data_IF_964693220357
#
_entry.id   IF_964693220357
#
_cell.length_a   1.000
_cell.length_b   1.000
_cell.length_c   1.000
_cell.angle_alpha   90.00
_cell.angle_beta   90.00
_cell.angle_gamma   90.00
#
_symmetry.space_group_name_H-M   'P 1'
#
loop_
_entity.id
_entity.type
_entity.pdbx_description
1 polymer ?
#
# COMPACT_ATOMS: atom_id res chain seq x y z
N UNK A 1 11.20 -5.36 -53.91
CA UNK A 1 11.32 -3.86 -53.43
C UNK A 1 10.30 -3.72 -51.94
N UNK A 2 10.86 -3.92 -50.88
CA UNK A 2 10.88 -3.15 -49.39
C UNK A 2 10.06 -2.13 -49.10
N UNK A 3 9.27 -2.31 -48.23
CA UNK A 3 8.72 -0.86 -47.91
C UNK A 3 9.85 0.04 -47.51
N UNK A 4 9.67 1.65 -47.82
CA UNK A 4 10.64 2.29 -47.22
C UNK A 4 11.56 2.55 -46.32
N UNK A 5 12.39 2.85 -45.83
CA UNK A 5 13.12 2.85 -44.78
C UNK A 5 12.34 3.36 -43.57
N UNK A 6 12.09 2.43 -42.54
CA UNK A 6 11.32 2.50 -41.04
C UNK A 6 11.34 4.06 -40.33
N UNK A 7 10.20 5.23 -40.85
CA UNK A 7 10.90 6.22 -40.00
C UNK A 7 10.45 5.93 -38.39
N UNK A 8 11.55 5.99 -38.10
CA UNK A 8 11.66 5.76 -36.01
C UNK A 8 10.99 6.39 -35.20
N UNK A 9 10.60 7.97 -36.37
CA UNK A 9 10.30 8.97 -35.35
C UNK A 9 8.81 9.24 -35.44
N UNK A 10 8.33 8.08 -36.59
CA UNK A 10 6.70 8.12 -37.18
C UNK A 10 6.56 6.60 -35.92
N UNK A 11 7.18 6.35 -36.21
CA UNK A 11 6.94 4.44 -35.40
C UNK A 11 6.89 5.16 -34.07
N UNK A 12 7.78 5.17 -33.51
CA UNK A 12 7.80 6.28 -32.11
C UNK A 12 6.43 6.75 -31.62
N UNK A 13 6.39 7.55 -32.07
CA UNK A 13 5.00 8.70 -32.41
C UNK A 13 4.01 7.97 -32.04
N UNK A 14 3.70 6.72 -32.75
CA UNK A 14 2.29 6.10 -33.49
C UNK A 14 2.46 4.98 -31.91
N UNK A 15 3.23 4.14 -31.39
CA UNK A 15 3.51 3.86 -30.56
C UNK A 15 3.31 4.21 -29.02
N UNK A 16 3.48 5.71 -28.98
CA UNK A 16 3.18 6.21 -27.91
C UNK A 16 4.67 6.42 -26.57
N UNK A 17 5.86 5.97 -27.80
CA UNK A 17 7.10 6.16 -26.77
C UNK A 17 7.27 7.48 -26.38
N UNK A 18 7.42 7.34 -24.82
CA UNK A 18 7.87 8.83 -23.97
C UNK A 18 6.73 9.00 -23.62
N UNK A 19 5.54 8.59 -23.63
CA UNK A 19 3.92 9.11 -23.25
C UNK A 19 3.90 7.89 -21.72
N UNK A 20 3.72 8.99 -20.67
CA UNK A 20 3.65 8.91 -19.90
C UNK A 20 2.42 9.60 -18.99
N UNK A 21 1.29 8.56 -19.23
CA UNK A 21 -0.14 9.01 -18.40
C UNK A 21 0.18 8.64 -16.87
N UNK A 22 -0.13 9.56 -16.27
CA UNK A 22 -0.23 9.93 -15.00
C UNK A 22 -1.22 9.12 -14.03
N UNK A 23 -1.19 8.72 -12.79
CA UNK A 23 -2.67 7.61 -12.04
C UNK A 23 -3.68 9.16 -11.90
N UNK A 24 -2.92 10.13 -11.74
CA UNK A 24 -3.92 11.68 -11.74
C UNK A 24 -4.90 11.88 -12.78
N UNK A 25 -3.60 11.91 -13.93
CA UNK A 25 -4.78 11.33 -15.55
C UNK A 25 -5.70 10.76 -15.65
N UNK A 26 -5.71 9.62 -14.82
CA UNK A 26 -6.45 8.11 -14.91
C UNK A 26 -7.32 8.51 -14.03
N UNK A 27 -6.98 8.87 -12.91
CA UNK A 27 -8.30 9.64 -11.73
C UNK A 27 -8.91 10.63 -12.20
N UNK A 28 -8.89 11.69 -12.94
CA UNK A 28 -9.39 12.65 -13.35
C UNK A 28 -10.43 12.72 -14.67
N UNK A 29 -9.87 10.97 -15.42
CA UNK A 29 -10.34 10.98 -16.69
C UNK A 29 -11.62 9.59 -16.10
N UNK A 30 -11.56 8.71 -15.12
CA UNK A 30 -12.41 7.70 -14.65
C UNK A 30 -13.07 8.59 -13.77
N UNK A 31 -13.19 9.33 -13.50
CA UNK A 31 -14.43 10.83 -12.12
C UNK A 31 -14.75 10.98 -13.53
N UNK A 32 -14.49 11.44 -14.74
CA UNK A 32 -15.81 12.32 -15.99
C UNK A 32 -16.11 11.10 -16.59
N UNK A 33 -15.86 9.94 -16.87
CA UNK A 33 -16.54 8.88 -17.14
C UNK A 33 -17.25 8.83 -16.51
N UNK A 34 -17.53 8.07 -15.30
CA UNK A 34 -18.14 8.21 -14.05
C UNK A 34 -19.46 8.75 -14.17
N UNK A 35 -19.20 10.12 -14.42
CA UNK A 35 -19.95 11.66 -14.02
C UNK A 35 -20.89 11.15 -15.36
N UNK A 36 -20.41 11.17 -16.49
CA UNK A 36 -21.07 10.91 -17.37
C UNK A 36 -21.98 9.48 -17.37
N UNK A 37 -21.83 8.79 -17.21
CA UNK A 37 -22.77 7.32 -17.12
C UNK A 37 -23.31 7.38 -15.88
N UNK A 38 -23.39 8.60 -14.91
CA UNK A 38 -23.92 8.60 -13.43
C UNK A 38 -25.68 7.52 -13.46
N UNK A 39 -26.11 8.12 -14.10
CA UNK A 39 -27.99 7.87 -14.19
C UNK A 39 -27.86 6.16 -14.45
N UNK A 40 -27.12 5.38 -15.77
CA UNK A 40 -26.79 4.13 -16.09
C UNK A 40 -26.07 3.59 -14.71
N UNK A 41 -25.29 4.50 -13.81
CA UNK A 41 -24.85 3.67 -12.74
C UNK A 41 -26.17 3.51 -11.52
N UNK A 42 -26.42 4.32 -11.58
CA UNK A 42 -27.79 4.72 -10.56
C UNK A 42 -28.68 3.27 -10.58
N UNK A 43 -29.35 3.07 -12.16
CA UNK A 43 -29.94 2.10 -12.26
C UNK A 43 -29.72 0.87 -12.45
N UNK A 44 -28.40 0.62 -13.01
CA UNK A 44 -28.02 -0.62 -13.29
C UNK A 44 -27.35 -1.33 -11.78
N UNK A 45 -26.18 0.01 -11.09
CA UNK A 45 -25.99 -0.72 -9.89
C UNK A 45 -24.68 -1.31 -10.52
N UNK A 46 -24.36 -2.63 -9.69
CA UNK A 46 -23.57 -3.83 -9.86
C UNK A 46 -23.63 -4.19 -11.54
N UNK A 47 -24.52 -4.19 -11.94
CA UNK A 47 -24.78 -4.95 -13.17
C UNK A 47 -24.45 -4.22 -14.49
N UNK A 48 -23.96 -2.73 -14.52
CA UNK A 48 -22.80 -2.28 -15.20
C UNK A 48 -21.60 -2.83 -15.83
N UNK A 49 -21.65 -2.69 -17.25
CA UNK A 49 -20.75 -3.39 -17.86
C UNK A 49 -19.68 -2.29 -17.52
N UNK A 50 -18.83 -2.89 -16.42
CA UNK A 50 -17.52 -2.61 -16.28
C UNK A 50 -16.43 -1.98 -17.84
N UNK A 51 -16.32 -3.14 -18.49
CA UNK A 51 -15.70 -3.48 -19.34
C UNK A 51 -16.01 -1.92 -20.71
N UNK A 52 -16.95 -1.43 -20.73
CA UNK A 52 -17.57 -0.69 -21.26
C UNK A 52 -17.06 0.78 -20.92
N UNK A 53 -16.82 1.24 -19.71
CA UNK A 53 -16.62 2.48 -19.03
C UNK A 53 -15.02 1.99 -18.62
N UNK A 54 -14.30 0.79 -18.67
CA UNK A 54 -12.53 0.86 -19.03
C UNK A 54 -12.72 1.12 -20.34
N UNK A 55 -12.95 0.62 -21.41
CA UNK A 55 -13.72 1.08 -22.96
C UNK A 55 -13.39 2.53 -23.06
N UNK A 56 -14.22 3.56 -22.49
CA UNK A 56 -14.58 4.58 -22.51
C UNK A 56 -13.36 5.17 -22.05
N UNK A 57 -12.73 5.34 -21.12
CA UNK A 57 -11.22 5.55 -20.09
C UNK A 57 -9.93 5.29 -21.62
N UNK A 58 -9.96 4.28 -21.87
CA UNK A 58 -8.59 3.97 -22.79
C UNK A 58 -8.95 4.73 -24.43
N UNK A 59 -10.03 5.11 -24.71
CA UNK A 59 -10.26 5.74 -25.91
C UNK A 59 -9.63 7.23 -25.25
N UNK A 60 -9.68 7.53 -24.37
CA UNK A 60 -9.33 9.00 -23.81
C UNK A 60 -7.69 9.27 -23.86
N UNK A 61 -7.52 8.00 -22.91
CA UNK A 61 -5.63 7.06 -22.57
C UNK A 61 -5.63 5.94 -23.19
N UNK A 62 -5.01 5.83 -24.65
CA UNK A 62 -4.75 4.90 -25.46
C UNK A 62 -3.38 4.18 -24.59
N UNK A 63 -2.80 4.65 -23.86
CA UNK A 63 -1.47 4.75 -23.51
C UNK A 63 -1.54 4.23 -21.81
N UNK A 64 -2.39 4.48 -21.17
CA UNK A 64 -2.86 4.53 -19.86
C UNK A 64 -2.54 2.76 -19.23
N UNK A 65 -2.26 2.52 -17.90
CA UNK A 65 -2.84 1.45 -17.53
C UNK A 65 -3.76 0.67 -17.34
N UNK A 66 -4.16 -0.27 -18.06
CA UNK A 66 -5.36 -0.48 -18.12
C UNK A 66 -5.91 -1.52 -17.10
N UNK A 67 -4.87 -2.14 -16.11
CA UNK A 67 -4.95 -2.45 -14.67
C UNK A 67 -5.27 -1.55 -13.66
N UNK A 68 -4.58 -0.51 -13.56
CA UNK A 68 -5.02 0.62 -12.41
C UNK A 68 -5.86 1.52 -12.79
N UNK A 69 -6.66 1.18 -14.25
CA UNK A 69 -8.08 2.34 -15.14
C UNK A 69 -9.01 1.11 -14.32
N UNK A 70 -8.67 0.02 -14.03
CA UNK A 70 -10.15 -0.73 -13.81
C UNK A 70 -10.33 -0.59 -12.63
N UNK A 71 -8.93 -0.88 -11.88
CA UNK A 71 -9.03 -0.80 -10.03
C UNK A 71 -9.78 0.60 -9.90
N UNK A 72 -9.44 1.65 -10.02
CA UNK A 72 -9.82 2.80 -9.96
C UNK A 72 -11.15 3.17 -10.30
N UNK A 73 -11.80 2.36 -11.48
CA UNK A 73 -13.15 2.54 -11.80
C UNK A 73 -14.18 1.43 -10.51
N UNK A 74 -13.20 0.11 -10.36
CA UNK A 74 -14.29 -0.92 -9.07
C UNK A 74 -13.96 0.09 -7.93
N UNK A 75 -13.29 0.76 -7.77
CA UNK A 75 -13.23 1.21 -6.21
C UNK A 75 -14.37 2.52 -6.37
N UNK A 76 -14.17 3.17 -6.95
CA UNK A 76 -15.21 4.59 -7.39
C UNK A 76 -16.42 3.75 -7.25
N UNK A 77 -17.19 3.06 -8.06
CA UNK A 77 -18.16 2.21 -8.20
C UNK A 77 -19.06 1.66 -6.74
N UNK A 78 -17.68 1.04 -6.49
CA UNK A 78 -18.02 0.76 -4.89
C UNK A 78 -18.24 2.27 -3.51
N UNK A 79 -17.67 3.13 -3.81
CA UNK A 79 -17.85 3.87 -3.42
C UNK A 79 -19.50 4.85 -3.83
N UNK A 80 -19.55 4.62 -4.95
CA UNK A 80 -21.09 5.35 -5.14
C UNK A 80 -22.06 4.91 -4.86
N UNK A 81 -22.17 3.32 -5.15
CA UNK A 81 -23.05 2.45 -5.01
C UNK A 81 -23.27 2.06 -3.22
N UNK A 82 -22.59 1.79 -2.73
CA UNK A 82 -22.39 1.28 -1.16
C UNK A 82 -22.20 -0.94 -1.27
N UNK A 83 -22.57 -1.27 -0.43
CA UNK A 83 -22.23 -2.52 -0.17
C UNK A 83 -23.39 -3.36 -1.01
N UNK A 84 -22.69 -4.61 -1.35
CA UNK A 84 -23.58 -5.11 -2.47
C UNK A 84 -24.99 -6.00 -1.78
N UNK A 85 -26.23 -5.46 -2.06
CA UNK A 85 -27.27 -6.25 -1.76
C UNK A 85 -27.56 -7.47 -1.99
N UNK A 86 -28.90 -8.18 -1.62
CA UNK A 86 -29.37 -9.23 -2.20
C UNK A 86 -29.74 -9.18 -3.19
N UNK A 87 -30.12 -8.35 -3.69
CA UNK A 87 -30.78 -7.45 -4.87
C UNK A 87 -29.71 -7.69 -5.91
N UNK A 88 -28.64 -7.62 -5.42
CA UNK A 88 -27.57 -7.25 -6.82
C UNK A 88 -27.10 -8.11 -7.14
N UNK A 89 -27.24 -9.45 -6.28
CA UNK A 89 -26.94 -11.39 -6.52
C UNK A 89 -28.18 -11.83 -7.79
N UNK A 90 -29.19 -11.64 -7.52
CA UNK A 90 -30.03 -11.79 -9.06
C UNK A 90 -29.37 -11.24 -10.47
N UNK A 91 -29.61 -12.45 -11.05
CA UNK A 91 -29.38 -11.94 -12.96
C UNK A 91 -30.61 -10.86 -13.31
N UNK A 92 -30.19 -10.25 -13.99
CA UNK A 92 -31.47 -9.83 -14.56
C UNK A 92 -31.55 -10.46 -15.59
N UNK A 93 -32.89 -10.93 -16.12
CA UNK A 93 -33.83 -11.48 -16.72
C UNK A 93 -33.44 -11.35 -17.94
N UNK A 94 -32.74 -11.71 -18.96
CA UNK A 94 -32.33 -11.52 -20.53
C UNK A 94 -33.25 -11.50 -21.17
N UNK A 95 -33.78 -10.72 -22.19
CA UNK A 95 -34.49 -10.61 -23.37
C UNK A 95 -33.68 -10.70 -24.33
N UNK A 96 -33.95 -11.21 -25.30
CA UNK A 96 -32.92 -11.93 -26.49
C UNK A 96 -33.35 -10.87 -27.38
N UNK A 97 -32.16 -10.31 -27.97
CA UNK A 97 -31.89 -9.74 -29.38
C UNK A 97 -30.45 -10.15 -29.68
N UNK A 98 -30.15 -11.08 -30.40
CA UNK A 98 -29.55 -11.00 -31.79
C UNK A 98 -28.02 -11.11 -31.80
N UNK A 99 -28.03 -12.01 -32.78
CA UNK A 99 -26.36 -12.41 -33.16
C UNK A 99 -26.12 -11.71 -34.71
N UNK A 100 -25.27 -11.05 -34.59
CA UNK A 100 -24.16 -12.32 -36.02
C UNK A 100 -22.85 -12.26 -35.61
N UNK A 101 -22.27 -13.05 -36.79
CA UNK A 101 -21.69 -14.16 -36.59
C UNK A 101 -19.79 -13.85 -36.50
N UNK A 102 -18.86 -14.99 -36.20
CA UNK A 102 -17.52 -15.28 -36.00
C UNK A 102 -17.29 -14.44 -37.79
N UNK A 103 -15.80 -13.85 -36.86
CA UNK A 103 -14.43 -15.09 -37.80
C UNK A 103 -13.22 -15.11 -37.30
N UNK A 104 -12.90 -16.38 -37.16
CA UNK A 104 -11.82 -17.12 -36.26
C UNK A 104 -10.56 -16.68 -37.57
N UNK A 105 -9.48 -15.73 -36.88
CA UNK A 105 -8.03 -16.36 -37.60
C UNK A 105 -7.25 -16.19 -36.51
N UNK A 106 -6.28 -16.95 -37.04
CA UNK A 106 -5.19 -18.03 -36.65
C UNK A 106 -4.14 -17.62 -35.17
N UNK A 107 -3.69 -18.24 -34.16
CA UNK A 107 -2.73 -17.80 -33.53
C UNK A 107 -1.27 -18.09 -34.30
N UNK A 108 -0.77 -16.76 -33.91
CA UNK A 108 0.53 -17.13 -34.24
C UNK A 108 1.50 -16.56 -32.95
N UNK A 109 2.38 -17.38 -32.64
CA UNK A 109 3.49 -17.25 -31.55
C UNK A 109 4.23 -16.36 -32.09
N UNK A 110 4.48 -15.22 -31.49
CA UNK A 110 5.74 -14.06 -31.10
C UNK A 110 5.76 -14.22 -29.73
N UNK A 111 7.63 -14.38 -30.04
CA UNK A 111 8.07 -14.80 -29.06
C UNK A 111 8.59 -13.62 -28.15
N UNK A 112 7.77 -13.47 -26.81
CA UNK A 112 8.09 -12.49 -25.78
C UNK A 112 9.19 -12.35 -25.72
N UNK A 113 10.21 -10.99 -26.44
CA UNK A 113 11.00 -10.67 -25.90
C UNK A 113 10.60 -10.47 -24.44
N UNK A 114 11.54 -10.84 -23.33
CA UNK A 114 11.59 -10.92 -22.05
C UNK A 114 11.39 -9.12 -22.16
N UNK A 115 10.58 -9.26 -20.91
CA UNK A 115 10.41 -7.64 -20.42
C UNK A 115 11.58 -7.35 -19.23
N UNK A 116 12.14 -6.29 -18.93
CA UNK A 116 13.53 -6.08 -18.62
C UNK A 116 12.83 -6.40 -17.15
N UNK A 117 13.44 -7.64 -16.22
CA UNK A 117 13.77 -7.71 -14.88
C UNK A 117 12.58 -7.77 -14.43
N UNK A 118 11.83 -8.81 -13.62
CA UNK A 118 10.89 -8.65 -12.83
C UNK A 118 10.69 -7.29 -12.18
N UNK A 119 9.46 -6.36 -11.72
CA UNK A 119 9.12 -6.21 -10.85
C UNK A 119 9.23 -6.51 -9.76
N UNK A 120 10.00 -6.44 -8.78
CA UNK A 120 10.20 -7.08 -7.59
C UNK A 120 9.93 -6.55 -6.59
N UNK A 121 8.19 -6.49 -6.50
CA UNK A 121 7.99 -5.85 -5.42
C UNK A 121 8.24 -5.83 -3.88
N UNK A 122 9.39 -5.43 -4.03
CA UNK A 122 10.53 -4.90 -2.53
C UNK A 122 9.50 -5.28 -1.25
N UNK A 123 8.64 -5.55 -1.19
CA UNK A 123 7.45 -5.54 -0.01
C UNK A 123 7.15 -7.18 0.01
N UNK A 124 7.11 -7.56 -1.02
CA UNK A 124 6.34 -9.07 -1.01
C UNK A 124 7.36 -10.05 0.32
N UNK A 125 8.60 -9.75 0.43
CA UNK A 125 8.51 -10.60 1.47
C UNK A 125 8.63 -10.59 2.80
N UNK A 126 8.04 -9.68 2.96
CA UNK A 126 7.57 -9.09 4.79
C UNK A 126 6.00 -10.56 4.95
N UNK A 127 6.27 -10.88 6.33
CA UNK A 127 4.73 -11.80 6.16
C UNK A 127 3.65 -10.88 6.42
N UNK A 128 2.70 -11.78 6.45
CA UNK A 128 1.18 -11.30 6.53
C UNK A 128 0.49 -10.85 7.83
N UNK A 129 -0.15 -10.04 8.37
CA UNK A 129 0.00 -10.01 9.93
C UNK A 129 -0.85 -11.37 10.41
N UNK A 130 -1.22 -12.24 9.75
CA UNK A 130 -1.85 -13.43 10.13
C UNK A 130 -0.79 -14.68 10.53
N UNK A 131 0.30 -14.10 10.15
CA UNK A 131 1.45 -14.59 10.07
C UNK A 131 2.63 -14.71 11.14
N UNK A 132 2.36 -13.46 11.88
CA UNK A 132 3.34 -13.26 12.81
C UNK A 132 3.85 -13.80 13.59
N UNK A 133 2.87 -15.01 13.63
CA UNK A 133 3.58 -16.06 14.59
C UNK A 133 4.53 -17.18 13.79
N UNK A 134 4.98 -17.29 13.10
CA UNK A 134 5.90 -17.83 12.35
C UNK A 134 6.95 -16.75 12.41
N UNK A 135 6.97 -15.98 12.84
CA UNK A 135 8.41 -15.01 12.84
C UNK A 135 8.26 -14.97 14.27
N UNK A 136 10.14 -15.43 14.65
CA UNK A 136 10.66 -16.05 15.59
C UNK A 136 11.68 -15.01 15.70
N UNK A 137 12.23 -14.36 16.40
CA UNK A 137 13.56 -14.47 17.16
C UNK A 137 13.85 -15.01 18.36
N UNK A 138 15.77 -15.46 17.17
CA UNK A 138 16.15 -16.55 18.50
C UNK A 138 17.15 -15.10 19.24
N UNK A 139 16.93 -15.88 20.10
CA UNK A 139 18.29 -15.46 21.67
C UNK A 139 19.02 -15.98 21.80
N UNK A 140 20.30 -16.03 21.73
CA UNK A 140 21.49 -16.89 21.98
C UNK A 140 21.60 -16.05 23.73
N UNK A 141 21.92 -17.42 24.42
CA UNK A 141 22.59 -16.78 25.75
C UNK A 141 23.56 -17.33 25.63
N UNK A 142 24.84 -16.99 26.65
CA UNK A 142 26.11 -17.67 26.76
C UNK A 142 26.01 -19.17 27.71
N UNK A 143 24.79 -19.63 28.26
CA UNK A 143 24.93 -20.79 28.45
C UNK A 143 24.41 -21.86 27.91
N UNK A 144 24.30 -21.25 26.42
CA UNK A 144 24.14 -21.96 25.53
C UNK A 144 22.53 -22.46 25.37
N UNK A 145 21.36 -21.94 26.12
CA UNK A 145 20.38 -21.97 26.06
C UNK A 145 20.11 -20.84 24.48
N UNK A 146 18.99 -21.54 23.44
CA UNK A 146 18.22 -19.87 23.09
C UNK A 146 16.87 -19.79 23.28
N UNK A 147 16.52 -18.83 23.59
CA UNK A 147 15.04 -18.82 23.59
C UNK A 147 14.63 -18.27 22.18
N UNK A 148 13.34 -18.42 22.27
CA UNK A 148 12.30 -18.17 20.82
C UNK A 148 11.35 -17.21 21.25
N UNK A 149 11.34 -16.14 20.97
CA UNK A 149 10.27 -15.36 21.45
C UNK A 149 9.33 -15.10 19.81
N UNK A 150 8.17 -15.89 20.56
CA UNK A 150 7.28 -16.59 19.27
C UNK A 150 5.84 -15.69 20.06
N UNK A 151 4.79 -15.10 19.50
CA UNK A 151 3.13 -14.72 19.71
C UNK A 151 2.38 -15.85 19.75
N UNK A 152 1.76 -15.77 21.44
CA UNK A 152 0.72 -16.92 21.46
C UNK A 152 -0.21 -16.77 20.21
N UNK A 153 -1.37 -17.71 20.36
CA UNK A 153 -2.30 -17.32 19.16
C UNK A 153 -3.32 -16.68 19.61
N UNK A 154 -2.98 -16.34 21.38
CA UNK A 154 -4.27 -15.67 21.91
C UNK A 154 -3.96 -14.14 21.64
N UNK A 155 -2.31 -13.99 21.47
CA UNK A 155 -2.02 -12.30 21.48
C UNK A 155 -2.18 -12.04 20.00
N UNK A 156 -2.38 -12.65 19.00
CA UNK A 156 -2.15 -12.82 17.48
C UNK A 156 -3.89 -12.37 17.40
N UNK A 157 -4.83 -13.16 17.80
CA UNK A 157 -6.44 -12.82 17.74
C UNK A 157 -6.67 -11.30 18.35
N UNK A 158 -5.91 -11.51 19.36
CA UNK A 158 -5.96 -10.18 19.60
C UNK A 158 -5.55 -9.12 18.93
N UNK A 159 -4.63 -9.23 18.79
CA UNK A 159 -3.74 -8.26 17.85
C UNK A 159 -4.52 -7.72 16.40
N UNK A 160 -5.42 -9.39 15.67
CA UNK A 160 -5.66 -9.17 14.30
C UNK A 160 -7.75 -8.46 14.55
N UNK A 161 -8.25 -8.61 15.64
CA UNK A 161 -8.96 -7.53 16.38
C UNK A 161 -9.23 -6.17 16.46
N UNK A 162 -7.89 -6.22 17.02
CA UNK A 162 -7.68 -4.80 17.07
C UNK A 162 -7.05 -3.59 16.03
N UNK A 163 -6.30 -4.88 14.70
CA UNK A 163 -5.52 -3.66 13.29
C UNK A 163 -6.82 -4.34 12.60
N UNK A 164 -7.89 -5.14 12.71
CA UNK A 164 -8.80 -5.77 11.80
C UNK A 164 -7.91 -6.40 10.10
N UNK A 165 -6.88 -7.10 11.04
CA UNK A 165 -5.66 -7.70 9.93
C UNK A 165 -4.84 -6.55 9.13
N UNK A 166 -5.01 -5.37 9.24
CA UNK A 166 -3.85 -4.11 8.48
C UNK A 166 -2.75 -4.46 8.56
N UNK A 167 -2.07 -3.92 7.65
CA UNK A 167 -0.57 -3.58 8.18
C UNK A 167 0.07 -2.30 8.73
N UNK A 168 0.65 -2.68 9.89
CA UNK A 168 0.84 -1.24 10.76
C UNK A 168 2.52 -1.39 11.00
N UNK A 169 3.12 -0.12 10.18
CA UNK A 169 4.67 -0.08 10.52
C UNK A 169 4.25 1.31 11.40
N UNK A 170 5.51 1.99 11.63
CA UNK A 170 6.07 2.77 12.03
C UNK A 170 7.32 3.44 11.70
N UNK A 171 7.38 5.27 11.46
CA UNK A 171 9.02 5.49 11.35
C UNK A 171 9.30 6.75 12.36
N UNK A 172 10.29 6.13 13.20
CA UNK A 172 10.35 6.82 14.48
C UNK A 172 11.42 7.63 14.69
N UNK A 173 11.64 8.67 14.11
CA UNK A 173 13.12 9.73 14.14
C UNK A 173 12.96 10.04 15.69
N UNK A 174 14.04 10.47 16.18
CA UNK A 174 14.27 10.92 17.31
C UNK A 174 14.14 12.62 16.75
N UNK A 175 13.52 13.41 17.65
CA UNK A 175 12.89 15.20 17.50
C UNK A 175 14.80 15.95 17.80
N UNK A 176 15.86 15.46 17.77
CA UNK A 176 16.69 16.35 18.44
C UNK A 176 17.88 16.44 17.15
N UNK A 177 17.34 15.71 15.80
CA UNK A 177 18.54 16.28 14.45
C UNK A 177 17.96 16.15 13.00
N UNK A 178 18.90 16.72 12.41
CA UNK A 178 17.89 16.78 10.55
C UNK A 178 18.11 15.27 10.30
N UNK A 179 17.08 15.17 9.68
CA UNK A 179 17.03 13.77 8.58
C UNK A 179 17.93 14.29 7.15
N UNK A 180 19.13 12.70 7.35
CA UNK A 180 20.09 12.89 6.44
C UNK A 180 19.53 12.04 5.16
N UNK A 181 19.84 11.50 4.21
CA UNK A 181 19.33 10.67 3.05
C UNK A 181 19.33 9.12 3.49
N UNK A 182 19.69 8.60 4.40
CA UNK A 182 19.68 7.39 5.43
C UNK A 182 18.17 6.94 5.62
N UNK A 183 17.23 8.39 6.21
CA UNK A 183 15.98 8.13 6.79
C UNK A 183 14.99 7.86 5.72
N UNK A 184 15.32 8.36 4.26
CA UNK A 184 14.91 8.43 3.25
C UNK A 184 14.55 6.62 2.53
N UNK A 185 15.57 5.96 2.91
CA UNK A 185 15.03 4.51 2.86
C UNK A 185 14.30 4.06 3.89
N UNK A 186 14.40 4.40 5.02
CA UNK A 186 13.62 3.78 6.45
C UNK A 186 11.99 4.67 5.86
N UNK A 187 11.82 5.49 5.85
CA UNK A 187 10.72 6.16 5.03
C UNK A 187 9.59 5.21 3.79
N UNK A 188 10.84 4.71 2.85
CA UNK A 188 10.52 4.14 2.08
C UNK A 188 10.31 2.93 2.53
N UNK A 189 10.62 2.21 3.35
CA UNK A 189 10.43 0.53 4.21
C UNK A 189 8.84 0.65 4.97
N UNK A 190 9.12 1.58 5.94
CA UNK A 190 7.55 1.67 6.75
C UNK A 190 6.71 2.56 5.48
N UNK A 191 6.56 3.51 5.23
CA UNK A 191 5.19 4.16 4.80
C UNK A 191 5.27 3.35 3.21
N UNK A 192 6.40 3.13 2.61
CA UNK A 192 6.07 2.00 1.24
C UNK A 192 5.27 0.93 1.70
N UNK A 193 5.65 0.16 2.45
CA UNK A 193 4.99 -0.94 2.82
C UNK A 193 3.41 -0.98 3.43
N UNK A 194 3.36 0.15 4.48
CA UNK A 194 2.04 0.37 4.75
C UNK A 194 0.87 0.66 3.39
N UNK A 195 1.59 1.77 2.41
CA UNK A 195 0.84 1.72 1.10
C UNK A 195 0.79 0.87 0.29
N UNK A 196 1.43 -0.02 -0.05
CA UNK A 196 1.44 -0.92 -0.82
C UNK A 196 0.49 -1.94 0.15
N UNK A 197 0.27 -1.94 0.81
CA UNK A 197 -0.87 -3.21 1.76
C UNK A 197 -2.29 -2.24 2.19
N UNK A 198 -2.63 -1.17 1.73
CA UNK A 198 -3.61 -0.86 2.27
C UNK A 198 -3.65 -0.37 3.88
N UNK A 199 -2.14 -0.34 4.71
CA UNK A 199 -2.19 -0.43 6.04
C UNK A 199 -2.11 1.30 6.44
N UNK A 200 -1.09 1.12 7.79
CA UNK A 200 -1.30 2.62 8.46
C UNK A 200 0.34 2.54 8.78
N UNK A 201 0.85 3.43 8.39
CA UNK A 201 2.31 4.33 9.42
C UNK A 201 2.29 5.61 10.21
N UNK A 202 2.97 4.92 11.26
CA UNK A 202 2.70 6.22 12.09
C UNK A 202 4.28 6.93 11.99
N UNK A 203 3.85 8.40 12.33
CA UNK A 203 5.11 8.58 12.19
C UNK A 203 5.51 9.02 13.80
N UNK A 204 6.27 7.98 14.44
CA UNK A 204 6.13 8.38 15.94
C UNK A 204 7.25 8.61 16.63
N UNK A 205 7.39 9.91 17.21
CA UNK A 205 8.77 10.55 17.50
C UNK A 205 9.34 10.00 19.09
N UNK A 206 10.36 9.73 18.78
CA UNK A 206 11.12 9.22 19.96
C UNK A 206 12.25 10.14 20.83
N UNK A 207 10.52 10.69 21.87
CA UNK A 207 11.15 11.58 22.58
C UNK A 207 11.12 11.11 24.32
N UNK A 208 12.36 10.17 24.20
CA UNK A 208 12.23 9.51 25.43
C UNK A 208 13.67 10.50 26.12
N UNK A 209 14.19 11.36 25.19
CA UNK A 209 15.53 12.35 25.73
C UNK A 209 14.76 13.78 26.15
N UNK A 210 14.28 14.02 27.18
CA UNK A 210 13.52 15.70 27.40
C UNK A 210 14.74 16.32 27.07
N UNK A 211 16.52 16.46 27.29
CA UNK A 211 17.04 18.04 26.85
C UNK A 211 17.24 17.62 25.17
N UNK A 212 16.96 16.73 24.44
CA UNK A 212 16.95 17.10 23.41
C UNK A 212 16.43 17.44 22.06
N UNK A 213 14.92 17.58 22.56
CA UNK A 213 14.26 17.79 22.01
C UNK A 213 13.88 19.02 21.84
N UNK A 214 13.45 19.77 20.53
CA UNK A 214 13.58 20.59 19.64
C UNK A 214 12.41 21.08 18.25
N UNK A 215 11.52 22.22 18.94
CA UNK A 215 10.31 21.91 17.96
C UNK A 215 10.41 22.29 16.41
N UNK A 216 12.03 22.75 16.53
CA UNK A 216 12.21 22.62 14.72
C UNK A 216 12.58 21.49 14.04
N UNK A 217 13.31 20.35 15.37
CA UNK A 217 13.42 19.02 14.55
C UNK A 217 12.08 18.88 14.47
N UNK A 218 10.89 18.39 15.04
CA UNK A 218 9.68 18.07 14.50
C UNK A 218 9.08 18.07 13.59
N UNK A 219 8.98 20.12 13.50
CA UNK A 219 8.90 20.67 12.47
C UNK A 219 9.28 20.28 11.04
N UNK A 220 10.71 20.39 10.93
CA UNK A 220 11.63 19.84 9.82
C UNK A 220 11.31 18.51 9.87
N UNK A 221 10.95 17.29 10.14
CA UNK A 221 11.08 15.82 10.09
C UNK A 221 9.35 16.07 9.08
N UNK A 222 8.59 16.38 10.17
CA UNK A 222 7.14 16.43 9.47
C UNK A 222 6.82 17.17 7.84
N UNK A 223 7.72 18.47 7.90
CA UNK A 223 7.94 18.84 6.59
C UNK A 223 8.66 17.91 5.92
N UNK A 224 9.83 17.18 5.97
CA UNK A 224 10.10 15.81 5.14
C UNK A 224 9.95 14.61 4.38
N UNK A 225 8.87 14.82 5.54
CA UNK A 225 7.81 13.64 5.51
C UNK A 225 7.08 13.39 4.28
N UNK A 226 6.25 14.71 4.45
CA UNK A 226 5.20 14.96 3.56
C UNK A 226 5.69 15.94 1.99
N UNK A 227 6.70 16.47 1.76
CA UNK A 227 7.88 16.27 0.77
C UNK A 227 8.35 15.33 -0.02
N UNK A 228 8.27 14.40 0.69
CA UNK A 228 8.79 12.81 0.12
C UNK A 228 7.60 12.26 -0.18
N UNK A 229 6.52 12.87 -0.21
CA UNK A 229 4.83 12.85 -0.57
C UNK A 229 4.30 11.56 0.44
N UNK A 230 5.04 11.36 1.51
CA UNK A 230 4.33 10.32 2.75
C UNK A 230 3.06 11.59 3.50
N UNK A 231 2.19 10.28 3.77
CA UNK A 231 0.92 10.69 4.99
C UNK A 231 0.92 10.23 5.97
N UNK A 232 1.52 10.23 7.00
CA UNK A 232 1.22 9.61 8.28
C UNK A 232 -0.11 9.28 8.59
N UNK A 233 -0.81 8.26 8.93
CA UNK A 233 -1.74 7.62 9.32
C UNK A 233 -2.81 8.45 10.95
N UNK A 234 -1.47 8.72 11.80
CA UNK A 234 -1.05 9.12 13.11
C UNK A 234 0.42 9.51 13.34
N UNK A 235 0.26 11.31 13.91
CA UNK A 235 1.42 11.47 14.58
C UNK A 235 1.55 11.49 16.34
N UNK A 236 2.34 10.45 16.63
CA UNK A 236 2.29 10.18 17.78
C UNK A 236 3.65 10.20 18.67
N UNK A 237 3.85 10.24 20.14
CA UNK A 237 5.17 10.36 20.49
C UNK A 237 5.59 9.19 21.40
N UNK A 238 6.79 8.78 22.04
CA UNK A 238 6.61 7.82 22.94
C UNK A 238 6.23 8.30 24.34
N UNK A 239 5.93 9.42 24.51
CA UNK A 239 5.69 9.94 26.30
C UNK A 239 4.57 10.04 26.46
N UNK A 240 3.58 9.89 25.14
CA UNK A 240 2.09 9.34 25.46
C UNK A 240 1.99 8.10 26.30
N UNK A 241 2.93 7.60 26.01
CA UNK A 241 3.21 5.82 26.79
C UNK A 241 3.56 5.73 28.17
N UNK A 242 4.64 6.93 28.57
CA UNK A 242 5.55 6.62 29.83
C UNK A 242 4.73 6.04 30.60
N UNK A 243 3.62 6.49 31.12
CA UNK A 243 2.51 5.53 31.78
C UNK A 243 2.65 3.69 31.92
N UNK A 244 2.64 3.52 30.95
CA UNK A 244 2.37 2.30 30.25
C UNK A 244 3.72 1.29 30.48
N UNK A 245 4.09 2.09 30.02
CA UNK A 245 5.92 1.36 29.90
C UNK A 245 6.44 1.70 31.52
N UNK A 246 5.97 2.52 32.15
CA UNK A 246 6.49 2.53 33.70
C UNK A 246 5.52 1.07 34.31
N UNK A 247 4.30 1.10 34.06
CA UNK A 247 3.62 -0.41 34.52
C UNK A 247 4.64 -1.69 34.28
N UNK A 248 4.72 -1.34 32.59
CA UNK A 248 5.52 -2.49 32.50
C UNK A 248 6.81 -3.20 33.05
N UNK A 249 7.94 -1.94 33.42
CA UNK A 249 8.76 -1.63 34.25
C UNK A 249 8.72 -2.54 35.70
N UNK A 250 7.40 -1.82 36.46
CA UNK A 250 7.20 -2.59 37.56
C UNK A 250 7.00 -4.22 37.31
N UNK A 251 5.94 -4.54 36.67
CA UNK A 251 5.20 -6.09 35.97
C UNK A 251 6.72 -6.83 35.84
N UNK A 252 7.77 -6.37 34.98
CA UNK A 252 9.42 -7.34 35.31
C UNK A 252 10.13 -7.54 36.27
N UNK A 253 9.80 -5.70 37.33
CA UNK A 253 10.38 -6.19 38.13
C UNK A 253 9.74 -7.22 39.39
N UNK A 254 8.72 -7.31 39.12
CA UNK A 254 8.20 -8.07 39.82
C UNK A 254 8.02 -9.52 39.72
N UNK A 255 8.06 -10.09 38.12
CA UNK A 255 8.23 -11.47 37.75
C UNK A 255 9.78 -11.50 37.98
N UNK A 256 10.77 -10.79 38.54
CA UNK A 256 12.07 -11.20 38.79
C UNK A 256 12.87 -11.11 37.67
N UNK A 257 12.39 -10.35 36.60
CA UNK A 257 12.80 -9.95 34.81
C UNK A 257 13.82 -8.48 34.88
N UNK A 258 13.54 -7.70 36.05
CA UNK A 258 14.04 -6.75 36.34
C UNK A 258 14.43 -6.40 37.66
N UNK A 259 15.63 -5.66 37.93
CA UNK A 259 16.37 -5.09 38.87
C UNK A 259 16.56 -3.35 39.08
N UNK A 260 16.99 -3.17 40.31
CA UNK A 260 17.36 -1.71 40.10
C UNK A 260 18.72 -2.30 40.40
N UNK A 261 20.10 -1.37 39.66
CA UNK A 261 21.39 -1.57 39.53
C UNK A 261 21.60 -0.37 40.48
N UNK A 262 22.73 -0.35 41.10
CA UNK A 262 24.14 1.14 41.90
C UNK A 262 25.32 0.91 41.27
N UNK A 263 25.20 0.72 40.43
CA UNK A 263 26.77 0.62 39.71
C UNK A 263 26.99 2.03 39.12
N UNK A 264 28.24 2.30 38.76
CA UNK A 264 28.41 3.61 37.95
C UNK A 264 28.63 3.03 36.24
N UNK A 265 28.74 3.49 35.54
CA UNK A 265 28.70 3.31 34.02
C UNK A 265 30.11 2.89 33.40
N UNK A 266 30.91 3.07 34.56
CA UNK A 266 32.46 2.79 34.52
C UNK A 266 32.45 1.18 35.83
#
# INVERSE_FOLDING_TARGET
>A
VGPDPLDTGKFEEACGVGVVVSIEEIHSTVTKVLHENMEAILEQRYHINVGNLCGQVRKRHPWGDAKATKEEIEKRLAEILGPKTEADNVKPVKTKKGKPAKSEEKKVAVATVAPPSEDLNPYSHFPEPAENNKVHTEIFFSDGNIWRAHNTKEILEKHLMATGGKVTTRFPPEPNGYLHIGHAKAMFIDFGLAKERNGYCYLRFDDTNPEAEKKEYIDHIQEIVHWLGWEPYKVTYTSDYFQALYEHAVELIQKGLAYVDHQTAE
#
